data_IF_166437217578
#
_entry.id   IF_166437217578
#
_cell.length_a   1.000
_cell.length_b   1.000
_cell.length_c   1.000
_cell.angle_alpha   90.00
_cell.angle_beta   90.00
_cell.angle_gamma   90.00
#
_symmetry.space_group_name_H-M   'P 1'
#
loop_
_entity.id
_entity.type
_entity.pdbx_description
1 polymer ?
#
# COMPACT_ATOMS: atom_id res chain seq x y z
N UNK A 1 2.37 -32.57 -35.15
CA UNK A 1 2.54 -32.60 -33.89
C UNK A 1 3.25 -31.07 -33.56
N UNK A 2 2.29 -30.29 -32.97
CA UNK A 2 2.47 -28.42 -32.41
C UNK A 2 3.32 -28.48 -31.47
N UNK A 3 4.59 -27.30 -31.76
CA UNK A 3 5.59 -27.46 -30.77
C UNK A 3 4.90 -26.64 -29.20
N UNK A 4 5.85 -27.53 -27.67
CA UNK A 4 5.14 -27.44 -26.41
C UNK A 4 5.65 -26.24 -26.33
N UNK A 5 4.60 -25.16 -26.13
CA UNK A 5 5.11 -23.54 -25.11
C UNK A 5 5.01 -23.49 -24.02
N UNK A 6 6.41 -23.65 -24.07
CA UNK A 6 6.65 -22.83 -22.55
C UNK A 6 6.36 -22.28 -21.35
N UNK A 7 6.99 -23.40 -19.87
CA UNK A 7 6.62 -22.63 -18.92
C UNK A 7 6.33 -21.20 -18.59
N UNK A 8 5.61 -20.82 -18.07
CA UNK A 8 4.56 -19.45 -17.50
C UNK A 8 5.38 -19.73 -15.96
N UNK A 9 5.95 -19.76 -15.95
CA UNK A 9 6.72 -19.32 -13.97
C UNK A 9 6.46 -17.79 -14.33
N UNK A 10 5.64 -17.39 -13.59
CA UNK A 10 5.23 -16.45 -13.07
C UNK A 10 6.23 -14.93 -12.62
N UNK A 11 7.12 -14.41 -13.95
CA UNK A 11 7.64 -13.46 -14.28
C UNK A 11 7.21 -12.39 -13.23
N UNK A 12 7.50 -11.71 -12.79
CA UNK A 12 7.31 -10.85 -11.61
C UNK A 12 7.70 -9.70 -12.77
N UNK A 13 6.72 -8.68 -13.59
CA UNK A 13 6.77 -8.15 -14.46
C UNK A 13 7.58 -6.61 -14.64
N UNK A 14 8.93 -6.85 -14.22
CA UNK A 14 10.29 -6.01 -14.08
C UNK A 14 10.02 -4.62 -15.04
N UNK A 15 9.04 -4.68 -16.16
CA UNK A 15 9.05 -3.54 -16.69
C UNK A 15 8.37 -2.62 -16.04
N UNK A 16 7.01 -3.02 -15.70
CA UNK A 16 5.93 -2.69 -15.06
C UNK A 16 6.79 -1.79 -13.96
N UNK A 17 7.64 -2.32 -13.29
CA UNK A 17 8.27 -1.95 -12.07
C UNK A 17 9.46 -0.89 -11.73
N UNK A 18 9.82 -0.76 -13.11
CA UNK A 18 10.80 0.27 -13.66
C UNK A 18 9.88 1.27 -13.94
N UNK A 19 8.68 1.21 -14.38
CA UNK A 19 8.40 2.58 -14.82
C UNK A 19 7.31 3.43 -13.57
N UNK A 20 7.72 2.71 -12.66
CA UNK A 20 7.39 2.88 -10.99
C UNK A 20 8.38 3.31 -10.62
N UNK A 21 9.56 3.21 -10.86
CA UNK A 21 10.79 3.59 -10.41
C UNK A 21 10.84 4.61 -9.30
N UNK A 22 11.26 5.32 -8.55
CA UNK A 22 11.40 6.50 -7.62
C UNK A 22 12.58 6.35 -7.07
N UNK A 23 13.56 7.76 -7.64
CA UNK A 23 14.77 8.07 -7.22
C UNK A 23 14.85 7.99 -5.34
N UNK A 24 15.70 7.31 -4.57
CA UNK A 24 15.30 7.32 -3.50
C UNK A 24 16.01 8.55 -2.71
N UNK A 25 16.44 9.57 -3.19
CA UNK A 25 17.04 10.86 -3.25
C UNK A 25 15.95 11.90 -3.54
N UNK A 26 14.87 11.59 -3.77
CA UNK A 26 13.77 12.15 -3.67
C UNK A 26 12.58 12.07 -2.51
N UNK A 27 13.02 11.19 -1.48
CA UNK A 27 12.67 10.74 -0.48
C UNK A 27 13.05 11.54 0.98
N UNK A 28 12.63 12.34 1.42
CA UNK A 28 12.97 13.24 2.83
C UNK A 28 12.61 12.66 3.65
N UNK A 29 13.09 12.39 4.92
CA UNK A 29 12.54 12.70 6.36
C UNK A 29 12.54 11.01 7.10
N UNK A 30 11.66 9.93 7.47
CA UNK A 30 11.17 9.04 8.11
C UNK A 30 10.91 8.68 9.41
N UNK A 31 9.65 9.25 9.62
CA UNK A 31 9.14 8.85 11.34
C UNK A 31 8.47 7.62 10.79
N UNK A 32 8.98 6.84 11.69
CA UNK A 32 8.42 5.27 12.33
C UNK A 32 6.76 5.71 12.39
N UNK A 33 6.21 5.14 11.38
CA UNK A 33 4.77 5.05 11.65
C UNK A 33 4.18 3.32 12.33
N UNK A 34 4.93 2.43 12.11
CA UNK A 34 4.18 1.07 12.86
C UNK A 34 5.66 -0.24 12.34
N UNK A 35 5.96 -0.87 13.11
CA UNK A 35 6.46 -2.08 13.06
C UNK A 35 5.71 -3.50 12.79
N UNK A 36 5.70 -4.58 11.81
CA UNK A 36 5.05 -5.43 11.74
C UNK A 36 6.02 -6.92 11.48
N UNK A 37 5.10 -7.93 10.73
CA UNK A 37 6.56 -9.27 10.65
C UNK A 37 6.63 -8.77 9.26
N UNK A 38 6.20 -7.71 8.83
CA UNK A 38 6.65 -7.71 7.71
C UNK A 38 8.07 -6.94 6.93
N UNK A 39 8.15 -5.94 8.25
CA UNK A 39 8.75 -4.93 7.80
C UNK A 39 8.69 -3.57 8.97
N UNK A 40 9.06 -2.70 8.53
CA UNK A 40 8.63 -1.16 8.90
C UNK A 40 8.15 -0.06 8.15
N UNK A 41 7.49 0.29 8.77
CA UNK A 41 6.75 1.22 7.38
C UNK A 41 7.08 2.90 8.23
N UNK A 42 7.67 3.55 7.52
CA UNK A 42 7.84 5.13 7.84
C UNK A 42 7.11 6.06 6.92
N UNK A 43 6.94 7.25 7.56
CA UNK A 43 6.16 8.13 7.16
C UNK A 43 7.32 9.08 6.75
N UNK A 44 7.25 9.59 5.19
CA UNK A 44 8.47 10.35 4.49
C UNK A 44 7.67 11.59 3.47
N UNK A 45 8.33 12.16 2.65
CA UNK A 45 8.34 13.31 2.07
C UNK A 45 8.51 13.13 0.64
N UNK A 46 7.75 12.71 -0.24
CA UNK A 46 8.23 12.31 -1.80
C UNK A 46 8.29 13.95 -2.66
N UNK A 47 9.54 14.75 -2.84
CA UNK A 47 9.57 15.70 -3.80
C UNK A 47 9.41 15.28 -5.01
N UNK A 48 8.43 16.17 -5.65
CA UNK A 48 7.89 15.75 -7.30
C UNK A 48 8.81 17.02 -7.76
N UNK A 49 9.52 16.84 -9.27
CA UNK A 49 9.28 17.80 -10.00
C UNK A 49 7.94 18.98 -10.55
N UNK A 50 8.13 19.78 -10.25
CA UNK A 50 6.91 20.89 -11.06
C UNK A 50 5.38 20.76 -9.91
N UNK A 51 5.44 20.01 -8.91
CA UNK A 51 4.68 20.09 -8.29
C UNK A 51 4.74 19.55 -6.90
N UNK A 52 3.63 19.86 -5.97
CA UNK A 52 4.24 20.27 -4.83
C UNK A 52 4.82 18.92 -4.05
N UNK A 53 5.58 18.87 -2.72
CA UNK A 53 5.97 17.75 -2.00
C UNK A 53 4.69 16.81 -1.65
N UNK A 54 4.97 15.85 -1.47
CA UNK A 54 3.82 14.14 -0.95
C UNK A 54 4.09 13.93 -0.26
N UNK A 55 3.45 13.79 1.02
CA UNK A 55 3.46 12.96 1.96
C UNK A 55 3.09 11.14 1.82
N UNK A 56 3.78 10.28 2.16
CA UNK A 56 3.78 8.93 1.35
C UNK A 56 4.04 8.32 2.93
N UNK A 57 3.72 6.91 2.90
CA UNK A 57 4.27 5.75 3.99
C UNK A 57 5.18 4.82 2.72
N UNK A 58 6.49 4.88 3.49
CA UNK A 58 7.52 3.87 3.22
C UNK A 58 7.29 2.70 3.81
N UNK A 59 7.23 1.18 3.19
CA UNK A 59 7.67 0.39 3.82
C UNK A 59 8.83 -0.62 3.31
N UNK A 60 9.50 -0.68 4.43
CA UNK A 60 10.75 -1.83 4.00
C UNK A 60 10.51 -2.49 4.92
N UNK A 61 12.30 -3.15 4.17
CA UNK A 61 12.31 -4.77 5.06
C UNK A 61 12.87 -4.45 6.27
N UNK A 62 12.84 -5.40 7.84
CA UNK A 62 13.94 -5.02 8.54
C UNK A 62 15.08 -5.66 8.34
N UNK A 63 15.41 -6.94 7.48
CA UNK A 63 16.25 -7.09 7.19
C UNK A 63 16.34 -7.62 5.38
N UNK A 64 17.44 -6.61 4.58
CA UNK A 64 16.93 -6.89 3.09
C UNK A 64 17.80 -7.94 2.47
N UNK A 65 18.72 -8.10 3.45
CA UNK A 65 19.59 -9.64 2.84
C UNK A 65 18.99 -10.74 2.69
N UNK A 66 17.39 -10.72 3.72
CA UNK A 66 16.19 -11.99 3.43
C UNK A 66 15.96 -11.88 1.81
N UNK A 67 16.10 -12.66 1.08
CA UNK A 67 15.33 -13.16 -0.07
C UNK A 67 13.94 -13.18 -0.31
N UNK A 68 13.35 -14.14 1.03
CA UNK A 68 11.61 -14.28 1.14
C UNK A 68 10.97 -12.98 0.85
N UNK A 69 11.61 -12.16 2.11
CA UNK A 69 10.73 -10.96 2.80
C UNK A 69 11.20 -10.15 1.20
N UNK A 70 11.98 -10.15 0.57
CA UNK A 70 12.30 -9.23 -0.43
C UNK A 70 11.24 -9.99 -1.68
N UNK A 71 11.10 -11.16 -1.97
CA UNK A 71 10.14 -11.17 -2.92
C UNK A 71 8.74 -11.42 -2.70
N UNK A 72 8.19 -11.12 -1.10
CA UNK A 72 7.40 -11.21 -0.64
C UNK A 72 6.67 -9.31 -0.92
N UNK A 73 7.94 -8.78 -0.56
CA UNK A 73 7.45 -7.31 -1.14
C UNK A 73 6.99 -7.17 -2.47
N UNK A 74 8.31 -7.47 -2.97
CA UNK A 74 8.13 -7.51 -5.16
C UNK A 74 6.59 -7.73 -5.28
N UNK A 75 6.06 -9.11 -4.92
CA UNK A 75 4.50 -9.91 -4.57
C UNK A 75 3.69 -8.80 -4.45
N UNK A 76 3.70 -8.16 -3.28
CA UNK A 76 2.87 -7.39 -2.90
C UNK A 76 2.79 -5.94 -3.64
N UNK A 77 4.03 -5.49 -3.95
CA UNK A 77 3.87 -4.10 -5.18
C UNK A 77 3.38 -4.63 -6.04
N UNK A 78 3.27 -5.92 -6.79
CA UNK A 78 2.91 -6.36 -7.94
C UNK A 78 1.00 -6.78 -7.44
N UNK A 79 0.88 -7.18 -7.12
CA UNK A 79 -0.42 -6.81 -6.63
C UNK A 79 -1.11 -5.78 -6.63
N UNK A 80 -0.48 -4.54 -5.74
CA UNK A 80 -1.00 -3.27 -6.00
C UNK A 80 -1.13 -2.89 -6.95
N UNK A 81 -0.07 -3.10 -8.15
CA UNK A 81 0.00 -2.43 -9.70
C UNK A 81 -1.30 -3.11 -9.96
N UNK A 82 -1.36 -4.43 -10.52
CA UNK A 82 -2.47 -5.20 -10.98
C UNK A 82 -3.48 -4.31 -10.10
N UNK A 83 -3.96 -4.22 -8.84
CA UNK A 83 -5.15 -3.12 -8.52
C UNK A 83 -5.64 -2.36 -8.93
N UNK A 84 -4.37 -1.51 -9.46
CA UNK A 84 -4.36 -0.11 -9.79
C UNK A 84 -5.34 0.87 -8.87
N UNK A 85 -5.96 1.68 -9.40
CA UNK A 85 -6.14 3.13 -8.40
C UNK A 85 -7.74 2.80 -7.87
N UNK A 86 -8.12 3.37 -6.77
CA UNK A 86 -9.22 3.46 -6.28
C UNK A 86 -9.71 3.98 -5.00
N UNK A 87 -9.89 5.05 -4.86
CA UNK A 87 -10.35 6.01 -3.57
C UNK A 87 -10.53 5.12 -2.67
N UNK A 88 -10.96 3.80 -2.26
CA UNK A 88 -10.96 2.90 -1.21
C UNK A 88 -9.80 2.03 -1.30
N UNK A 89 -8.98 1.62 -1.68
CA UNK A 89 -7.82 1.01 -1.79
C UNK A 89 -6.44 1.62 -1.79
N UNK A 90 -5.41 1.23 -0.79
CA UNK A 90 -4.52 1.97 -0.49
C UNK A 90 -3.92 1.91 -1.76
N UNK A 91 -3.35 2.89 -2.63
CA UNK A 91 -2.61 3.70 -3.78
C UNK A 91 -0.72 3.76 -3.33
N UNK A 92 -0.47 2.80 -4.05
CA UNK A 92 0.97 2.79 -4.70
C UNK A 92 1.13 4.13 -5.45
N UNK A 93 2.25 4.74 -4.96
CA UNK A 93 3.14 5.64 -5.16
C UNK A 93 4.16 5.51 -6.07
N UNK A 94 5.07 4.65 -5.68
CA UNK A 94 6.03 4.18 -6.32
C UNK A 94 6.57 2.93 -5.86
N UNK A 95 7.92 1.99 -6.46
CA UNK A 95 9.18 1.87 -5.86
C UNK A 95 10.42 2.21 -5.69
N UNK A 96 11.24 2.08 -4.65
CA UNK A 96 12.50 2.11 -4.96
C UNK A 96 13.43 0.93 -4.74
N UNK A 97 13.96 0.16 -6.03
CA UNK A 97 14.58 -1.08 -6.27
C UNK A 97 16.13 -0.66 -6.96
N UNK A 98 16.52 0.06 -7.06
CA UNK A 98 17.94 0.42 -7.51
C UNK A 98 18.85 1.34 -6.01
N UNK A 99 19.91 1.11 -6.21
CA UNK A 99 20.81 1.70 -5.53
C UNK A 99 21.06 1.74 -3.93
N UNK A 100 20.03 0.69 -3.20
CA UNK A 100 20.09 -0.16 -1.75
C UNK A 100 18.86 -0.73 -1.89
N UNK A 101 18.30 -0.49 -0.40
CA UNK A 101 17.23 -1.65 -0.22
C UNK A 101 16.42 -1.51 -0.24
N UNK A 102 14.81 -2.62 -1.14
CA UNK A 102 14.22 -2.32 -1.72
C UNK A 102 12.80 -1.50 -0.59
N UNK A 103 12.11 -0.70 -1.34
CA UNK A 103 11.25 0.14 -0.43
C UNK A 103 9.86 0.23 -1.65
N UNK A 104 8.87 0.38 -0.86
CA UNK A 104 7.76 0.11 -1.18
C UNK A 104 6.93 1.66 -0.59
N UNK A 105 6.86 2.79 -1.78
CA UNK A 105 6.17 3.82 -1.42
C UNK A 105 4.77 4.28 -1.89
N UNK A 106 3.94 4.46 -0.65
CA UNK A 106 2.46 3.95 -0.67
C UNK A 106 1.40 5.42 -0.25
N UNK A 107 0.79 5.82 -0.50
CA UNK A 107 -0.17 6.78 -0.05
C UNK A 107 0.06 6.87 1.46
N UNK A 108 0.28 7.93 2.25
CA UNK A 108 -0.14 8.17 3.51
C UNK A 108 -1.20 8.22 4.27
N UNK A 109 -2.23 7.37 4.92
CA UNK A 109 -3.04 7.62 5.28
C UNK A 109 -2.97 8.14 6.79
N UNK A 110 -3.40 9.71 6.88
CA UNK A 110 -3.39 10.50 7.98
C UNK A 110 -3.94 9.56 9.15
N UNK A 111 -4.82 9.04 9.14
CA UNK A 111 -5.71 8.37 10.43
C UNK A 111 -5.32 6.88 10.94
N UNK A 112 -4.22 6.77 10.03
CA UNK A 112 -3.87 5.34 10.36
C UNK A 112 -4.84 4.34 10.01
N UNK A 113 -4.58 2.75 10.53
CA UNK A 113 -5.38 1.58 10.32
C UNK A 113 -6.97 2.18 10.84
N UNK A 114 -8.05 1.42 10.38
CA UNK A 114 -9.71 1.69 10.31
C UNK A 114 -9.63 1.26 12.16
N UNK A 115 -8.66 0.10 12.99
CA UNK A 115 -8.88 -0.21 14.00
C UNK A 115 -8.38 0.68 15.07
N UNK A 116 -7.63 1.49 15.07
CA UNK A 116 -7.31 2.71 15.49
C UNK A 116 -7.87 3.68 15.37
N UNK A 117 -8.96 4.34 14.20
CA UNK A 117 -9.53 5.52 14.32
C UNK A 117 -10.92 4.60 14.84
N UNK A 118 -11.47 3.29 14.87
CA UNK A 118 -12.54 2.76 15.59
C UNK A 118 -12.53 3.15 17.10
N UNK A 119 -11.20 2.37 17.52
CA UNK A 119 -10.59 2.33 19.06
C UNK A 119 -11.17 4.19 19.54
N UNK A 120 -10.36 5.11 19.26
CA UNK A 120 -10.63 6.37 18.72
C UNK A 120 -12.02 6.81 18.87
N UNK A 121 -12.65 6.75 18.24
CA UNK A 121 -14.35 7.34 17.71
C UNK A 121 -14.76 6.49 19.03
N UNK A 122 -14.28 5.31 19.56
CA UNK A 122 -15.44 4.60 20.52
C UNK A 122 -14.57 5.54 21.73
N UNK A 123 -13.95 5.68 22.40
CA UNK A 123 -12.81 6.84 23.74
C UNK A 123 -13.70 7.69 23.66
N UNK A 124 -13.68 8.75 22.58
CA UNK A 124 -14.85 9.80 22.33
C UNK A 124 -16.17 10.14 22.65
N UNK A 125 -16.80 9.08 22.20
CA UNK A 125 -18.35 9.16 21.96
C UNK A 125 -18.29 8.58 23.47
N UNK A 126 -17.56 8.59 24.35
CA UNK A 126 -17.91 8.58 25.96
C UNK A 126 -17.88 9.87 26.44
N UNK A 127 -17.57 11.24 25.79
CA UNK A 127 -16.62 12.20 26.45
C UNK A 127 -17.91 13.53 26.00
N UNK A 128 -18.35 13.39 24.39
CA UNK A 128 -19.13 14.25 23.72
C UNK A 128 -20.33 13.58 23.15
N UNK A 129 -21.10 14.14 23.42
CA UNK A 129 -22.72 13.80 23.12
C UNK A 129 -23.30 14.24 21.50
N UNK A 130 -22.49 14.69 20.80
CA UNK A 130 -22.20 15.95 19.42
C UNK A 130 -21.81 14.94 18.70
N UNK A 131 -20.59 14.19 19.06
CA UNK A 131 -20.19 12.99 18.03
C UNK A 131 -21.42 11.77 17.69
N UNK A 132 -22.28 11.55 18.74
CA UNK A 132 -23.40 10.65 18.76
C UNK A 132 -23.93 10.96 17.28
N UNK A 133 -24.52 12.41 16.58
CA UNK A 133 -25.47 12.13 15.90
C UNK A 133 -24.75 11.90 14.22
N UNK A 134 -24.07 11.80 14.39
CA UNK A 134 -23.50 11.60 12.93
C UNK A 134 -22.92 10.18 13.30
N UNK A 135 -22.49 9.77 13.72
CA UNK A 135 -21.90 8.15 13.96
C UNK A 135 -22.58 7.07 13.20
N UNK A 136 -23.93 7.30 12.48
CA UNK A 136 -24.65 6.41 11.83
C UNK A 136 -24.12 6.90 10.40
N UNK A 137 -24.24 8.00 9.75
CA UNK A 137 -23.31 8.91 8.63
C UNK A 137 -22.23 8.36 8.63
N UNK A 138 -21.35 8.49 9.49
CA UNK A 138 -20.02 7.89 9.48
C UNK A 138 -19.49 6.37 9.24
N UNK A 139 -20.27 5.66 9.83
CA UNK A 139 -20.46 4.06 9.37
C UNK A 139 -20.73 3.75 8.33
N UNK A 140 -22.30 4.35 7.49
CA UNK A 140 -22.67 4.41 6.25
C UNK A 140 -21.55 5.01 5.44
N UNK A 141 -21.19 6.09 5.41
CA UNK A 141 -19.87 6.21 4.31
C UNK A 141 -18.93 5.67 4.45
N UNK A 142 -18.29 4.96 5.27
CA UNK A 142 -17.09 4.00 5.70
C UNK A 142 -17.47 2.29 4.96
N UNK A 143 -18.61 2.16 5.55
CA UNK A 143 -19.46 0.69 4.35
C UNK A 143 -19.53 1.00 3.23
N UNK A 144 -19.86 1.81 2.74
CA UNK A 144 -19.87 2.39 1.30
C UNK A 144 -18.36 2.02 1.00
N UNK A 145 -17.43 3.12 1.07
CA UNK A 145 -16.07 3.07 0.86
C UNK A 145 -15.65 1.31 0.88
N UNK A 146 -16.10 0.61 2.05
CA UNK A 146 -15.86 -0.97 1.74
C UNK A 146 -15.93 -1.77 1.32
N UNK A 147 -16.96 -1.34 0.46
CA UNK A 147 -17.94 -2.20 -0.18
C UNK A 147 -17.72 -1.70 -1.50
N UNK A 148 -17.31 -0.52 -2.13
CA UNK A 148 -16.68 0.05 -3.47
C UNK A 148 -15.46 -0.43 -3.33
N UNK A 149 -14.44 -0.61 -2.37
CA UNK A 149 -13.16 -0.98 -2.62
C UNK A 149 -12.94 -2.39 -2.58
N UNK A 150 -13.85 -3.30 -2.21
CA UNK A 150 -13.67 -4.93 -2.18
C UNK A 150 -14.07 -5.50 -3.52
N UNK A 151 -15.45 -4.44 -4.22
CA UNK A 151 -16.22 -4.58 -5.45
C UNK A 151 -15.11 -3.87 -6.16
N UNK A 152 -13.93 -3.44 -6.21
CA UNK A 152 -12.58 -2.74 -7.29
C UNK A 152 -11.96 -3.97 -7.18
N UNK A 153 -11.55 -4.47 -5.97
CA UNK A 153 -10.45 -5.90 -6.40
C UNK A 153 -11.06 -6.71 -6.43
N UNK A 154 -12.50 -7.01 -6.30
CA UNK A 154 -12.92 -8.46 -7.00
C UNK A 154 -12.52 -8.41 -8.08
N UNK A 155 -13.14 -7.23 -9.15
CA UNK A 155 -13.55 -7.15 -10.30
C UNK A 155 -12.37 -7.55 -11.51
N UNK A 156 -10.87 -6.73 -10.26
CA UNK A 156 -9.64 -7.09 -11.04
C UNK A 156 -8.96 -8.27 -10.98
N UNK A 157 -10.14 -9.27 -10.48
CA UNK A 157 -9.45 -10.69 -10.70
C UNK A 157 -7.87 -10.76 -10.15
N UNK A 158 -7.73 -10.09 -8.79
CA UNK A 158 -7.01 -10.30 -7.28
C UNK A 158 -6.50 -11.92 -7.33
N UNK A 159 -6.81 -12.77 -7.92
CA UNK A 159 -7.05 -14.38 -7.74
C UNK A 159 -6.20 -14.63 -7.82
N UNK A 160 -4.74 -14.54 -8.86
CA UNK A 160 -3.37 -15.08 -9.31
C UNK A 160 -1.74 -14.26 -8.97
N UNK A 161 -2.06 -14.27 -7.18
CA UNK A 161 -0.59 -13.71 -6.60
C UNK A 161 -0.42 -15.16 -5.40
N UNK A 162 -1.44 -15.89 -4.99
CA UNK A 162 -1.67 -16.94 -3.99
C UNK A 162 -1.46 -18.25 -4.38
N UNK A 163 -0.76 -18.55 -5.52
CA UNK A 163 -0.35 -20.13 -5.68
C UNK A 163 0.93 -19.94 -6.25
N UNK A 164 1.63 -19.19 -4.93
CA UNK A 164 2.74 -19.77 -5.26
C UNK A 164 3.69 -19.98 -4.07
#
# INVERSE_FOLDING_TARGET
>A
MPPAAGSSSGSIDMELLKEREIDRSRLQGGQLLGEGAFGHVVKATLSRPEEDDLVVAIKKLKDDDDPQARQALLRETCIMLLCGNHDNVLMLKGICFRDGPLQLVLEYAEHGSLLHLLWTLRAESKLNRTVLVNKRHIFENMMVGFCCGLEHLATRRVRTCLSC
#
